data_IF_851020938757
#
_entry.id   IF_851020938757
#
_cell.length_a   1.000
_cell.length_b   1.000
_cell.length_c   1.000
_cell.angle_alpha   90.00
_cell.angle_beta   90.00
_cell.angle_gamma   90.00
#
_symmetry.space_group_name_H-M   'P 1'
#
loop_
_entity.id
_entity.type
_entity.pdbx_description
1 polymer ?
#
# COMPACT_ATOMS: atom_id res chain seq x y z
N UNK A 1 -40.03 -2.20 16.58
CA UNK A 1 -40.02 -0.73 16.75
C UNK A 1 -41.24 -0.25 16.77
N UNK A 2 -41.62 -0.38 15.63
CA UNK A 2 -43.00 0.57 15.35
C UNK A 2 -44.04 -0.64 15.99
N UNK A 3 -44.29 -1.53 16.10
CA UNK A 3 -45.30 -2.48 16.98
C UNK A 3 -46.28 -2.23 18.11
N UNK A 4 -45.13 -1.67 18.53
CA UNK A 4 -44.70 -1.73 20.68
C UNK A 4 -45.11 0.56 20.95
N UNK A 5 -45.26 0.86 19.51
CA UNK A 5 -45.37 2.40 19.79
C UNK A 5 -46.65 2.48 20.38
N UNK A 6 -47.64 1.73 20.14
CA UNK A 6 -49.02 2.38 20.69
C UNK A 6 -49.92 1.36 22.17
N UNK A 7 -48.84 0.21 22.45
CA UNK A 7 -49.87 -0.12 23.26
C UNK A 7 -49.13 0.77 25.15
N UNK A 8 -49.34 0.45 25.74
CA UNK A 8 -49.38 1.56 26.66
C UNK A 8 -49.38 0.50 28.24
N UNK A 9 -49.24 -0.60 27.98
CA UNK A 9 -49.28 -1.93 29.07
C UNK A 9 -47.52 -1.37 29.72
N UNK A 10 -47.67 -2.11 30.91
CA UNK A 10 -46.27 -2.06 31.74
C UNK A 10 -45.19 -2.79 31.01
N UNK A 11 -45.60 -3.98 30.30
CA UNK A 11 -44.94 -4.57 29.68
C UNK A 11 -44.65 -4.38 28.43
N UNK A 12 -45.17 -3.77 27.57
CA UNK A 12 -44.96 -2.87 26.62
C UNK A 12 -44.07 -2.01 26.55
N UNK A 13 -44.11 -1.10 27.47
CA UNK A 13 -42.99 0.04 28.68
C UNK A 13 -41.95 -0.46 28.45
N UNK A 14 -41.73 -1.65 29.16
CA UNK A 14 -40.41 -2.28 29.85
C UNK A 14 -39.63 -2.99 28.68
N UNK A 15 -40.60 -3.61 27.48
CA UNK A 15 -39.98 -4.37 26.44
C UNK A 15 -39.56 -3.42 25.69
N UNK A 16 -40.07 -2.30 24.85
CA UNK A 16 -39.92 -0.94 23.97
C UNK A 16 -38.62 -0.68 25.10
N UNK A 17 -38.17 0.29 26.52
CA UNK A 17 -36.81 0.11 27.02
C UNK A 17 -35.89 -1.01 26.90
N UNK A 18 -35.99 -2.27 27.30
CA UNK A 18 -35.10 -3.11 26.83
C UNK A 18 -34.16 -3.30 25.26
N UNK A 19 -35.38 -2.97 24.41
CA UNK A 19 -35.44 -3.17 22.81
C UNK A 19 -34.66 -1.65 22.48
N UNK A 20 -34.31 -0.93 23.04
CA UNK A 20 -34.04 0.43 22.31
C UNK A 20 -32.46 0.62 23.32
N UNK A 21 -32.01 -0.34 24.75
CA UNK A 21 -31.25 -0.42 25.15
C UNK A 21 -30.49 -1.58 24.53
N UNK A 22 -30.59 -2.10 23.90
CA UNK A 22 -29.97 -3.47 23.02
C UNK A 22 -29.55 -3.01 22.03
N UNK A 23 -30.70 -1.75 21.31
CA UNK A 23 -30.22 -1.36 20.21
C UNK A 23 -28.72 -0.05 20.14
N UNK A 24 -28.82 0.69 21.40
CA UNK A 24 -27.93 1.68 21.61
C UNK A 24 -26.49 0.97 21.92
N UNK A 25 -26.27 -0.77 22.46
CA UNK A 25 -25.24 -1.29 23.02
C UNK A 25 -24.69 -2.09 21.43
N UNK A 26 -25.38 -2.53 20.63
CA UNK A 26 -25.19 -2.98 19.17
C UNK A 26 -24.32 -1.79 18.58
N UNK A 27 -24.99 -0.47 18.41
CA UNK A 27 -24.75 0.33 18.14
C UNK A 27 -23.04 1.45 18.14
N UNK A 28 -22.85 1.15 19.69
CA UNK A 28 -22.03 1.11 20.38
C UNK A 28 -20.44 -0.01 19.73
N UNK A 29 -21.03 -0.67 19.85
CA UNK A 29 -20.10 -2.03 19.72
C UNK A 29 -19.70 -2.05 17.88
N UNK A 30 -20.65 -1.49 17.52
CA UNK A 30 -20.37 -1.29 15.90
C UNK A 30 -19.24 0.13 15.72
N UNK A 31 -20.37 0.76 16.04
CA UNK A 31 -18.68 2.12 16.19
C UNK A 31 -17.46 2.20 16.22
N UNK A 32 -17.28 1.18 17.69
CA UNK A 32 -15.71 1.00 18.05
C UNK A 32 -15.43 -0.17 17.08
N UNK A 33 -15.54 -0.82 16.66
CA UNK A 33 -15.37 -1.73 15.53
C UNK A 33 -15.12 -0.72 14.73
N UNK A 34 -16.06 -0.58 14.05
CA UNK A 34 -15.32 0.79 12.48
C UNK A 34 -14.19 1.26 13.22
N UNK A 35 -14.42 2.37 13.77
CA UNK A 35 -13.16 3.21 14.49
C UNK A 35 -11.48 2.29 14.42
N UNK A 36 -11.84 1.08 14.96
CA UNK A 36 -10.69 0.37 14.91
C UNK A 36 -10.15 0.20 13.91
N UNK A 37 -10.99 -0.89 12.64
CA UNK A 37 -11.23 -0.92 11.26
C UNK A 37 -10.19 0.22 10.63
N UNK A 38 -11.44 1.02 10.28
CA UNK A 38 -10.58 2.46 9.72
C UNK A 38 -9.15 3.00 10.01
N UNK A 39 -8.63 2.38 11.24
CA UNK A 39 -7.15 3.09 11.71
C UNK A 39 -7.13 4.64 11.91
N UNK A 40 -8.99 4.94 12.50
CA UNK A 40 -9.06 6.71 12.72
C UNK A 40 -7.87 7.66 13.32
N UNK A 41 -7.87 5.94 14.69
CA UNK A 41 -6.21 7.09 15.82
C UNK A 41 -5.32 6.78 14.54
N UNK A 42 -4.82 6.44 13.72
CA UNK A 42 -3.53 6.80 13.11
C UNK A 42 -3.71 8.32 12.28
N UNK A 43 -5.05 8.21 11.85
CA UNK A 43 -5.35 9.73 11.44
C UNK A 43 -5.53 11.13 11.88
N UNK A 44 -5.59 10.85 13.51
CA UNK A 44 -5.93 11.86 14.78
C UNK A 44 -4.62 12.08 15.29
N UNK A 45 -3.67 10.77 15.47
CA UNK A 45 -2.25 11.25 16.01
C UNK A 45 -1.11 11.25 14.82
N UNK A 46 -1.29 11.00 13.96
CA UNK A 46 -0.59 10.81 12.30
C UNK A 46 0.70 11.78 12.27
N UNK A 47 -0.18 13.01 12.44
CA UNK A 47 0.03 14.58 12.54
C UNK A 47 0.77 15.00 13.48
N UNK A 48 1.11 14.14 14.72
CA UNK A 48 1.52 14.78 15.88
C UNK A 48 2.64 13.67 16.51
N UNK A 49 3.40 14.21 16.22
CA UNK A 49 5.30 13.26 16.66
C UNK A 49 4.99 12.90 18.15
N UNK A 50 3.76 12.16 18.59
CA UNK A 50 3.69 11.80 19.66
C UNK A 50 4.51 10.64 19.95
N UNK A 51 4.71 10.44 21.53
CA UNK A 51 5.43 8.86 22.07
C UNK A 51 5.15 7.89 21.26
N UNK A 52 3.78 7.79 21.52
CA UNK A 52 3.32 6.68 20.98
C UNK A 52 3.45 6.20 19.80
N UNK A 53 3.50 7.31 18.93
CA UNK A 53 4.06 7.04 16.95
C UNK A 53 5.39 6.66 16.95
N UNK A 54 6.57 7.66 18.02
CA UNK A 54 7.44 6.97 17.83
C UNK A 54 7.52 5.42 18.42
N UNK A 55 6.85 5.24 19.24
CA UNK A 55 6.83 3.56 20.05
C UNK A 55 6.58 2.63 18.72
N UNK A 56 5.54 3.43 18.04
CA UNK A 56 4.42 1.91 17.45
C UNK A 56 5.73 2.03 15.96
N UNK A 57 6.89 3.38 15.43
CA UNK A 57 7.75 3.20 14.58
C UNK A 57 8.82 2.38 14.92
N UNK A 58 9.36 1.97 15.89
CA UNK A 58 10.34 1.78 16.71
C UNK A 58 9.97 0.12 16.77
N UNK A 59 9.02 -0.29 16.96
CA UNK A 59 8.34 -1.78 17.22
C UNK A 59 7.95 -2.00 15.79
N UNK A 60 7.47 -1.66 14.60
CA UNK A 60 7.71 -1.80 13.24
C UNK A 60 9.06 -1.71 12.67
N UNK A 61 10.03 -0.93 13.29
CA UNK A 61 11.38 -0.93 12.35
C UNK A 61 12.39 -1.81 13.01
N UNK A 62 11.74 -2.17 14.70
CA UNK A 62 12.26 -4.01 15.45
C UNK A 62 11.88 -5.26 14.59
N UNK A 63 10.74 -5.42 14.47
CA UNK A 63 10.07 -6.88 13.77
C UNK A 63 10.64 -6.65 12.37
N UNK A 64 10.47 -5.41 11.93
CA UNK A 64 11.21 -5.71 10.52
C UNK A 64 12.59 -5.77 10.00
N UNK A 65 13.52 -5.21 10.92
CA UNK A 65 14.73 -5.26 10.77
C UNK A 65 14.79 -6.69 10.44
N UNK A 66 15.71 -6.72 9.55
CA UNK A 66 16.46 -7.89 8.88
C UNK A 66 17.91 -8.19 9.62
N UNK A 67 17.93 -8.95 10.54
CA UNK A 67 19.35 -9.35 11.26
C UNK A 67 20.57 -9.82 10.34
N UNK A 68 20.31 -10.69 9.95
CA UNK A 68 21.11 -11.27 9.24
C UNK A 68 20.56 -11.92 7.69
N UNK A 69 21.18 -12.42 6.82
CA UNK A 69 20.62 -13.43 5.90
C UNK A 69 21.66 -14.57 5.80
N UNK A 70 21.02 -15.79 5.55
CA UNK A 70 21.98 -16.76 4.85
C UNK A 70 22.78 -16.38 2.86
N UNK A 71 23.77 -16.47 2.81
CA UNK A 71 24.68 -16.42 1.81
C UNK A 71 24.37 -17.88 0.72
N UNK A 72 24.56 -17.92 -0.09
CA UNK A 72 24.83 -19.18 -1.39
C UNK A 72 25.55 -20.50 -1.06
N UNK A 73 26.38 -20.32 -0.25
CA UNK A 73 27.07 -20.87 0.60
C UNK A 73 26.87 -21.56 2.20
N UNK A 74 25.66 -21.11 2.76
CA UNK A 74 24.98 -21.82 3.83
C UNK A 74 25.07 -20.61 5.01
N UNK A 75 26.38 -20.01 4.71
CA UNK A 75 26.33 -19.18 5.92
C UNK A 75 25.44 -18.11 6.23
N UNK A 76 25.87 -17.78 7.24
CA UNK A 76 25.04 -16.34 7.76
C UNK A 76 25.44 -15.41 7.72
N UNK A 77 25.62 -13.61 6.99
CA UNK A 77 25.79 -12.66 7.21
C UNK A 77 25.12 -11.71 8.08
N UNK A 78 25.92 -10.66 8.80
CA UNK A 78 25.33 -9.77 8.89
C UNK A 78 25.49 -8.63 8.15
N UNK A 79 25.29 -7.62 8.72
CA UNK A 79 25.22 -5.94 8.25
C UNK A 79 26.70 -5.67 8.06
N UNK A 80 27.55 -6.07 9.05
CA UNK A 80 29.25 -5.74 9.24
C UNK A 80 29.83 -6.72 8.52
N UNK A 81 29.58 -8.24 7.91
CA UNK A 81 30.30 -8.82 7.25
C UNK A 81 29.93 -9.10 6.13
N UNK A 82 29.10 -8.70 5.17
CA UNK A 82 28.63 -8.74 3.38
C UNK A 82 27.13 -8.98 3.65
N UNK A 83 26.10 -8.85 4.58
CA UNK A 83 24.39 -9.19 3.93
C UNK A 83 24.91 -7.98 3.03
N UNK A 84 25.08 -6.95 3.13
CA UNK A 84 24.30 -6.00 1.67
C UNK A 84 25.14 -6.69 0.19
N UNK A 85 26.45 -7.23 0.40
CA UNK A 85 26.58 -7.90 -0.81
C UNK A 85 25.53 -9.09 -0.94
N UNK A 86 25.21 -9.64 -0.26
CA UNK A 86 24.07 -11.09 -0.31
C UNK A 86 22.92 -10.39 -1.27
N UNK A 87 22.15 -9.22 -0.60
CA UNK A 87 20.91 -8.59 -1.21
C UNK A 87 21.37 -8.08 -2.55
N UNK A 88 22.28 -7.94 -2.79
CA UNK A 88 22.56 -6.95 -4.34
C UNK A 88 22.79 -8.32 -5.31
N UNK A 89 23.09 -9.73 -4.81
CA UNK A 89 23.78 -10.93 -5.46
C UNK A 89 22.18 -11.65 -5.81
N UNK A 90 21.63 -11.45 -4.83
CA UNK A 90 19.77 -12.32 -4.72
C UNK A 90 19.46 -11.23 -5.56
N UNK A 91 19.25 -9.87 -6.19
CA UNK A 91 18.46 -8.93 -6.67
C UNK A 91 19.20 -9.15 -7.97
N UNK A 92 20.38 -9.32 -8.32
CA UNK A 92 21.33 -9.50 -9.32
C UNK A 92 20.79 -10.62 -10.74
N UNK A 93 20.72 -11.76 -9.57
CA UNK A 93 20.21 -13.11 -10.18
C UNK A 93 18.70 -12.86 -10.34
N UNK A 94 17.99 -12.73 -9.52
CA UNK A 94 16.28 -12.58 -10.00
C UNK A 94 16.03 -11.77 -11.11
N UNK A 95 16.70 -10.80 -11.33
CA UNK A 95 16.74 -9.80 -12.39
C UNK A 95 17.56 -10.26 -13.69
N UNK A 96 17.98 -11.10 -13.47
CA UNK A 96 19.14 -11.74 -14.42
C UNK A 96 18.26 -12.31 -15.41
N UNK A 97 17.84 -11.52 -17.26
CA UNK A 97 17.75 -12.07 -17.84
C UNK A 97 18.17 -13.80 -18.09
N UNK A 98 17.06 -14.39 -18.00
CA UNK A 98 17.50 -16.24 -18.74
C UNK A 98 17.60 -16.08 -20.12
N UNK A 99 18.34 -16.58 -20.85
CA UNK A 99 17.88 -17.12 -22.17
C UNK A 99 17.23 -18.04 -22.19
N UNK A 100 15.98 -17.82 -22.38
CA UNK A 100 14.85 -18.60 -22.89
C UNK A 100 14.81 -18.23 -24.46
N UNK A 101 14.57 -19.23 -25.42
CA UNK A 101 14.09 -19.17 -26.41
C UNK A 101 12.49 -18.73 -26.54
N UNK A 102 12.46 -17.38 -26.59
CA UNK A 102 10.99 -17.28 -26.67
C UNK A 102 10.19 -16.84 -27.81
N UNK A 103 10.63 -17.49 -29.17
CA UNK A 103 10.30 -17.19 -30.28
C UNK A 103 8.62 -17.51 -30.15
N UNK A 104 8.24 -19.23 -29.83
CA UNK A 104 7.37 -19.53 -29.91
C UNK A 104 6.19 -18.49 -28.78
N UNK A 105 6.43 -17.65 -27.71
CA UNK A 105 5.83 -17.21 -26.96
C UNK A 105 5.35 -15.54 -28.01
N UNK A 106 6.57 -14.91 -28.35
CA UNK A 106 6.44 -13.43 -28.93
C UNK A 106 5.71 -13.94 -30.33
N UNK A 107 5.70 -14.66 -31.43
CA UNK A 107 4.63 -15.11 -32.41
C UNK A 107 3.37 -14.78 -31.91
N UNK A 108 3.21 -15.33 -30.44
CA UNK A 108 1.63 -14.84 -30.33
C UNK A 108 0.96 -13.67 -29.76
N UNK A 109 2.00 -12.87 -29.40
CA UNK A 109 2.30 -11.38 -29.03
C UNK A 109 2.48 -10.49 -30.16
N UNK A 110 0.61 -9.98 -30.73
CA UNK A 110 0.45 -8.91 -31.84
C UNK A 110 1.36 -7.56 -31.38
N UNK A 111 2.01 -7.67 -32.41
CA UNK A 111 3.18 -6.00 -32.27
C UNK A 111 2.11 -5.12 -32.12
N UNK A 112 1.99 -4.35 -31.61
CA UNK A 112 1.43 -3.04 -31.32
C UNK A 112 2.38 -1.94 -31.62
N UNK A 113 3.49 -1.71 -31.27
CA UNK A 113 4.06 -0.70 -31.56
C UNK A 113 4.64 -0.49 -33.07
N UNK A 114 4.47 0.04 -34.23
CA UNK A 114 4.75 0.16 -35.55
C UNK A 114 6.43 0.76 -35.08
N UNK A 115 6.78 0.37 -36.50
CA UNK A 115 7.95 1.39 -36.92
C UNK A 115 8.28 2.80 -36.50
N UNK A 116 6.96 3.68 -37.14
CA UNK A 116 6.98 4.74 -36.80
C UNK A 116 6.91 5.44 -35.56
N UNK A 117 6.54 4.61 -34.67
CA UNK A 117 6.30 4.53 -33.21
C UNK A 117 8.10 4.38 -32.38
N UNK A 118 8.50 3.18 -32.41
CA UNK A 118 10.07 3.19 -32.59
C UNK A 118 10.92 4.51 -33.17
N UNK A 119 10.80 5.16 -33.97
CA UNK A 119 11.29 6.25 -34.61
C UNK A 119 10.90 7.13 -33.91
N UNK A 120 10.00 7.23 -33.36
CA UNK A 120 9.41 8.49 -32.21
C UNK A 120 10.12 8.24 -30.87
N UNK A 121 10.20 6.99 -30.54
CA UNK A 121 10.69 6.71 -29.27
C UNK A 121 12.52 6.64 -29.31
N UNK A 122 12.95 6.51 -30.33
CA UNK A 122 14.20 6.37 -29.95
C UNK A 122 15.01 7.90 -30.58
N UNK A 123 14.48 8.94 -30.91
CA UNK A 123 14.98 10.10 -31.35
C UNK A 123 15.23 10.49 -29.82
N UNK A 124 16.27 11.56 -30.58
CA UNK A 124 17.03 12.22 -29.31
C UNK A 124 16.27 13.05 -29.35
N UNK A 125 16.44 13.18 -27.23
CA UNK A 125 15.62 14.54 -26.83
C UNK A 125 16.11 15.89 -27.07
N UNK A 126 15.24 16.65 -27.43
CA UNK A 126 15.45 18.07 -27.64
C UNK A 126 14.89 19.02 -26.27
N UNK A 127 15.80 20.25 -26.97
CA UNK A 127 15.51 21.66 -25.63
C UNK A 127 13.87 21.85 -25.30
N UNK A 128 13.09 21.44 -26.26
CA UNK A 128 12.05 22.12 -26.58
C UNK A 128 10.98 21.36 -26.06
N UNK A 129 11.43 20.06 -26.08
CA UNK A 129 9.99 19.19 -25.46
C UNK A 129 10.66 18.84 -24.17
N UNK A 130 11.73 19.26 -23.30
CA UNK A 130 11.90 19.41 -21.92
C UNK A 130 11.24 20.45 -21.86
N UNK A 131 11.49 21.74 -22.11
CA UNK A 131 10.96 23.00 -21.77
C UNK A 131 8.93 23.22 -21.44
N UNK A 132 8.75 22.25 -22.82
CA UNK A 132 7.26 21.79 -22.78
C UNK A 132 6.54 20.92 -21.87
N UNK A 133 7.50 20.01 -21.58
CA UNK A 133 7.16 19.01 -20.44
C UNK A 133 7.26 19.71 -18.90
N UNK A 134 7.97 20.69 -18.72
CA UNK A 134 8.36 21.34 -17.66
C UNK A 134 7.87 22.28 -17.30
N UNK A 135 6.72 23.07 -18.50
CA UNK A 135 5.61 23.86 -18.47
C UNK A 135 4.40 23.77 -18.51
N UNK A 136 4.34 22.47 -18.81
CA UNK A 136 2.67 21.49 -18.55
C UNK A 136 2.43 20.88 -17.71
N UNK A 137 3.55 20.65 -16.42
CA UNK A 137 3.44 20.18 -15.11
C UNK A 137 2.40 20.99 -14.16
N UNK A 138 1.50 20.70 -13.51
CA UNK A 138 0.61 21.43 -12.59
C UNK A 138 1.47 21.56 -11.09
N UNK A 139 1.16 22.41 -10.55
CA UNK A 139 2.32 22.99 -9.45
C UNK A 139 2.01 21.60 -8.12
N UNK A 140 1.12 21.15 -8.30
CA UNK A 140 1.09 19.89 -7.44
C UNK A 140 1.53 18.31 -7.99
N UNK A 141 1.45 18.59 -9.52
CA UNK A 141 1.92 16.97 -9.77
C UNK A 141 3.57 16.52 -9.69
N UNK A 142 4.11 15.68 -9.23
CA UNK A 142 5.20 14.96 -9.64
C UNK A 142 5.58 14.76 -10.98
N UNK A 143 6.74 14.65 -11.83
CA UNK A 143 7.01 14.07 -13.51
C UNK A 143 6.25 12.81 -13.40
N UNK A 144 6.77 11.81 -13.11
CA UNK A 144 5.89 10.73 -12.49
C UNK A 144 4.86 10.16 -12.78
N UNK A 145 3.93 10.92 -13.55
CA UNK A 145 2.33 10.73 -13.49
C UNK A 145 1.64 11.46 -14.80
N UNK A 146 2.32 11.24 -15.98
CA UNK A 146 2.09 11.76 -17.16
C UNK A 146 1.37 10.55 -17.94
N UNK A 147 0.06 10.02 -17.38
CA UNK A 147 -0.66 9.40 -18.45
C UNK A 147 -2.25 9.87 -18.34
#
# INVERSE_FOLDING_TARGET
>A
MKQFKKRRDVEGKQRFKQAKQQLFQVLNQRAIFWRQRSKQLWLKEGDHNSKFFHAKVSARKRNNQIIHLRDTTGILRTWENGLGDVMVDYFNEIFKAEDGVWGDVLECVVPRVKEEHNQSLLRPIVDQEVKDVVFQMHPDKSPDQMV
#
